data_IF_851875603474
#
_entry.id   IF_851875603474
#
_cell.length_a   1.000
_cell.length_b   1.000
_cell.length_c   1.000
_cell.angle_alpha   90.00
_cell.angle_beta   90.00
_cell.angle_gamma   90.00
#
_symmetry.space_group_name_H-M   'P 1'
#
loop_
_entity.id
_entity.type
_entity.pdbx_description
1 polymer ?
#
# COMPACT_ATOMS: atom_id res chain seq x y z
N UNK A 1 66.30 4.24 94.12
CA UNK A 1 67.51 3.16 94.19
C UNK A 1 67.05 2.60 92.50
N UNK A 2 67.21 2.85 91.52
CA UNK A 2 68.54 3.14 90.79
C UNK A 2 67.76 3.33 89.02
N UNK A 3 68.38 4.16 88.70
CA UNK A 3 69.01 4.24 87.14
C UNK A 3 70.62 4.28 87.80
N UNK A 4 71.21 3.22 86.47
CA UNK A 4 72.15 4.06 85.44
C UNK A 4 72.17 2.90 84.24
N UNK A 5 72.70 3.08 82.81
CA UNK A 5 73.75 3.40 82.24
C UNK A 5 73.96 4.04 81.35
N UNK A 6 74.19 5.56 80.56
CA UNK A 6 75.13 6.06 79.53
C UNK A 6 76.40 4.68 78.71
N UNK A 7 76.29 4.78 77.96
CA UNK A 7 77.69 5.56 77.07
C UNK A 7 77.01 4.45 75.71
N UNK A 8 77.38 5.58 74.59
CA UNK A 8 78.69 6.01 73.84
C UNK A 8 79.00 4.77 72.71
N UNK A 9 79.25 4.74 71.14
CA UNK A 9 80.42 4.93 70.56
C UNK A 9 79.88 5.14 69.02
N UNK A 10 79.94 6.04 67.89
CA UNK A 10 80.22 5.81 66.76
C UNK A 10 79.48 4.94 65.43
N UNK A 11 79.78 5.97 64.52
CA UNK A 11 79.58 6.42 63.26
C UNK A 11 79.02 7.36 62.70
N UNK A 12 79.28 8.32 61.94
CA UNK A 12 79.98 8.97 60.86
C UNK A 12 79.10 9.20 59.77
N UNK A 13 79.79 9.94 59.17
CA UNK A 13 79.36 10.36 57.66
C UNK A 13 78.37 10.90 56.79
N UNK A 14 78.02 11.92 56.49
CA UNK A 14 78.28 12.74 54.97
C UNK A 14 77.87 12.08 53.81
N UNK A 15 76.61 11.77 53.24
CA UNK A 15 76.45 12.95 51.78
C UNK A 15 75.52 13.13 51.20
N UNK A 16 74.98 14.11 51.08
CA UNK A 16 73.75 14.24 49.82
C UNK A 16 73.90 14.37 48.54
N UNK A 17 73.86 13.06 47.98
CA UNK A 17 73.41 13.08 46.53
C UNK A 17 71.98 12.95 45.55
N UNK A 18 71.95 13.55 44.89
CA UNK A 18 70.77 13.99 43.83
C UNK A 18 70.60 12.83 42.96
N UNK A 19 68.93 12.73 42.99
CA UNK A 19 68.21 12.08 41.94
C UNK A 19 66.99 12.39 41.67
N UNK A 20 66.31 12.70 40.42
CA UNK A 20 64.70 13.15 40.59
C UNK A 20 65.01 11.97 39.00
N UNK A 21 63.91 11.61 38.00
CA UNK A 21 62.74 10.97 38.58
C UNK A 21 62.06 9.79 38.36
N UNK A 22 61.47 9.04 39.11
CA UNK A 22 60.90 7.41 38.62
C UNK A 22 59.28 7.68 39.21
N UNK A 23 58.09 7.39 38.53
CA UNK A 23 56.74 7.64 38.29
C UNK A 23 56.02 7.03 39.49
N UNK A 24 54.84 7.48 39.62
CA UNK A 24 53.78 7.48 40.90
C UNK A 24 52.57 7.30 39.93
N UNK A 25 52.00 5.60 40.05
CA UNK A 25 50.30 5.75 39.64
C UNK A 25 49.14 6.96 40.18
N UNK A 26 48.30 7.04 39.05
CA UNK A 26 47.62 8.25 39.08
C UNK A 26 46.31 7.98 40.37
N UNK A 27 46.21 8.62 41.28
CA UNK A 27 44.86 8.49 42.34
C UNK A 27 43.30 8.53 41.59
N UNK A 28 42.73 8.09 42.13
CA UNK A 28 41.26 7.60 41.00
C UNK A 28 40.64 8.90 41.63
N UNK A 29 39.12 9.01 40.45
CA UNK A 29 38.87 10.74 40.73
C UNK A 29 37.61 10.68 41.52
N UNK A 30 37.38 11.61 42.66
CA UNK A 30 36.54 11.46 43.42
C UNK A 30 34.67 11.79 43.31
N UNK A 31 34.31 11.10 43.47
CA UNK A 31 32.80 10.83 42.76
C UNK A 31 31.81 12.02 43.60
N UNK A 32 31.31 12.71 42.75
CA UNK A 32 30.11 13.89 43.03
C UNK A 32 29.08 12.98 43.56
N UNK A 33 27.90 13.54 44.33
CA UNK A 33 26.87 12.99 45.05
C UNK A 33 25.90 13.02 43.84
N UNK A 34 24.96 11.47 43.50
CA UNK A 34 24.10 11.27 42.77
C UNK A 34 22.65 11.76 43.38
N UNK A 35 22.19 12.31 42.50
CA UNK A 35 20.31 12.81 43.10
C UNK A 35 19.87 11.25 44.00
N UNK A 36 18.48 11.42 44.48
CA UNK A 36 17.76 10.46 44.75
C UNK A 36 17.20 9.85 44.29
N UNK A 37 17.83 8.27 44.36
CA UNK A 37 16.83 7.44 42.95
C UNK A 37 15.72 7.13 43.46
N UNK A 38 14.55 7.74 42.46
CA UNK A 38 13.43 7.40 43.33
C UNK A 38 12.75 5.78 43.01
N UNK A 39 12.13 4.98 44.05
CA UNK A 39 11.85 3.89 43.98
C UNK A 39 11.49 3.40 42.74
N UNK A 40 12.13 2.34 41.76
CA UNK A 40 11.63 2.18 40.59
C UNK A 40 10.15 1.76 40.46
N UNK A 41 9.56 1.54 41.29
CA UNK A 41 8.01 1.05 41.84
C UNK A 41 6.94 2.06 41.60
N UNK A 42 7.51 3.60 42.01
CA UNK A 42 6.80 4.33 41.87
C UNK A 42 6.38 4.83 40.27
N UNK A 43 7.84 4.93 39.47
CA UNK A 43 7.85 5.11 38.07
C UNK A 43 6.61 4.25 37.10
N UNK A 44 7.23 2.78 37.73
CA UNK A 44 5.96 1.93 37.01
C UNK A 44 4.22 1.77 37.72
N UNK A 45 4.18 2.35 38.73
CA UNK A 45 2.99 2.58 39.13
C UNK A 45 2.14 4.08 38.06
N UNK A 46 3.18 4.89 38.09
CA UNK A 46 2.87 6.02 36.98
C UNK A 46 2.64 5.69 35.73
N UNK A 47 3.73 4.65 35.52
CA UNK A 47 3.66 4.23 33.98
C UNK A 47 1.83 3.22 33.84
N UNK A 48 1.27 2.47 34.91
CA UNK A 48 0.11 1.77 34.49
C UNK A 48 -0.70 3.32 34.67
N UNK A 49 -0.77 4.16 35.14
CA UNK A 49 -1.93 4.91 35.58
C UNK A 49 -1.83 5.54 34.12
N UNK A 50 -0.85 5.87 34.03
CA UNK A 50 -1.09 6.48 32.01
C UNK A 50 -1.23 5.58 31.01
N UNK A 51 -1.05 4.20 31.12
CA UNK A 51 -1.40 3.60 30.27
C UNK A 51 -2.98 3.29 30.59
N UNK A 52 -3.35 2.91 31.68
CA UNK A 52 -4.56 2.83 31.99
C UNK A 52 -5.60 3.82 31.37
N UNK A 53 -5.51 5.47 31.34
CA UNK A 53 -6.01 6.69 30.62
C UNK A 53 -5.99 6.49 29.36
N UNK A 54 -4.57 6.00 28.79
CA UNK A 54 -4.56 5.73 27.22
C UNK A 54 -5.68 4.50 27.04
N UNK A 55 -5.83 3.46 27.42
CA UNK A 55 -6.58 2.75 26.63
C UNK A 55 -8.43 3.17 27.08
N UNK A 56 -8.58 4.02 28.20
CA UNK A 56 -9.70 4.28 28.60
C UNK A 56 -10.14 5.50 27.22
N UNK A 57 -8.72 6.25 27.09
CA UNK A 57 -9.33 7.15 26.35
C UNK A 57 -9.56 6.23 24.41
N UNK A 58 -8.71 5.17 24.32
CA UNK A 58 -8.92 4.53 22.71
C UNK A 58 -10.11 3.57 23.10
N UNK A 59 -10.98 3.16 24.22
CA UNK A 59 -11.61 2.35 24.31
C UNK A 59 -13.07 3.78 24.06
N UNK A 60 -12.88 4.89 24.17
CA UNK A 60 -13.88 5.81 23.97
C UNK A 60 -14.09 6.71 22.30
N UNK A 61 -12.76 6.32 21.91
CA UNK A 61 -12.89 6.58 20.56
C UNK A 61 -13.42 5.41 19.75
N UNK A 62 -12.88 4.15 19.90
CA UNK A 62 -13.75 3.13 19.58
C UNK A 62 -14.81 2.98 19.50
N UNK A 63 -15.92 2.97 20.41
CA UNK A 63 -17.15 3.22 20.90
C UNK A 63 -17.49 4.38 19.72
N UNK A 64 -16.88 5.45 19.91
CA UNK A 64 -17.55 6.77 19.02
C UNK A 64 -17.67 6.15 17.66
N UNK A 65 -16.58 5.24 17.22
CA UNK A 65 -16.43 5.26 15.83
C UNK A 65 -17.35 4.19 15.18
N UNK A 66 -17.19 3.04 16.45
CA UNK A 66 -18.97 2.10 16.41
C UNK A 66 -19.91 2.53 16.29
N UNK A 67 -20.48 3.97 17.01
CA UNK A 67 -21.81 4.39 16.76
C UNK A 67 -21.63 5.28 15.21
N UNK A 68 -20.39 5.60 14.87
CA UNK A 68 -20.83 6.44 13.93
C UNK A 68 -20.89 5.52 12.53
N UNK A 69 -20.21 4.45 12.69
CA UNK A 69 -20.78 2.94 11.45
C UNK A 69 -22.24 3.11 11.29
N UNK A 70 -22.56 2.56 13.15
CA UNK A 70 -24.12 1.95 12.94
C UNK A 70 -25.35 3.03 12.69
N UNK A 71 -24.62 4.32 12.57
CA UNK A 71 -25.46 6.15 12.30
C UNK A 71 -25.55 6.04 10.52
N UNK A 72 -24.44 5.87 10.39
CA UNK A 72 -24.08 5.48 8.42
C UNK A 72 -24.36 4.08 8.08
N UNK A 73 -24.75 3.46 8.33
CA UNK A 73 -25.50 1.91 7.95
C UNK A 73 -27.21 2.48 8.10
N UNK A 74 -27.75 2.95 9.44
CA UNK A 74 -28.95 3.06 9.42
C UNK A 74 -29.16 4.45 8.16
N UNK A 75 -28.93 5.74 8.19
CA UNK A 75 -28.62 6.47 7.01
C UNK A 75 -28.79 6.06 5.58
N UNK A 76 -27.81 5.01 5.23
CA UNK A 76 -27.98 4.30 3.97
C UNK A 76 -29.54 3.56 4.07
N UNK A 77 -29.69 2.60 4.92
CA UNK A 77 -30.70 2.25 4.96
C UNK A 77 -31.87 2.52 4.83
N UNK A 78 -32.18 3.48 5.25
CA UNK A 78 -33.29 4.78 5.25
C UNK A 78 -33.40 5.63 4.08
N UNK A 79 -32.19 5.61 3.14
CA UNK A 79 -32.67 6.02 1.91
C UNK A 79 -32.57 5.54 0.88
N UNK A 80 -32.54 4.01 1.49
CA UNK A 80 -32.86 3.07 0.61
C UNK A 80 -34.20 2.42 0.20
N UNK A 81 -34.91 2.43 1.19
CA UNK A 81 -35.98 2.22 1.89
C UNK A 81 -37.25 3.61 1.34
N UNK A 82 -37.18 4.63 1.24
CA UNK A 82 -37.14 6.23 0.74
C UNK A 82 -37.06 6.03 -0.94
N UNK A 83 -36.12 5.71 -1.31
CA UNK A 83 -35.72 5.34 -2.87
C UNK A 83 -37.22 4.41 -3.52
N UNK A 84 -36.70 3.22 -2.57
CA UNK A 84 -37.93 2.36 -3.07
C UNK A 84 -39.56 2.42 -3.02
N UNK A 85 -39.86 3.28 -1.96
CA UNK A 85 -41.22 3.78 -1.87
C UNK A 85 -41.34 4.76 -3.25
N UNK A 86 -40.66 5.48 -3.51
CA UNK A 86 -40.75 6.94 -4.31
C UNK A 86 -40.79 5.89 -5.74
N UNK A 87 -40.19 4.50 -6.38
CA UNK A 87 -40.29 3.63 -7.22
C UNK A 87 -41.60 3.24 -7.25
N UNK A 88 -42.35 2.44 -6.37
CA UNK A 88 -43.18 2.16 -6.32
C UNK A 88 -44.32 3.05 -6.35
N UNK A 89 -44.57 4.63 -5.95
CA UNK A 89 -45.40 5.23 -6.17
C UNK A 89 -45.47 6.18 -7.22
N UNK A 90 -44.19 6.00 -8.13
CA UNK A 90 -44.57 6.49 -9.75
C UNK A 90 -44.84 5.17 -10.42
N UNK A 91 -44.72 3.98 -10.14
CA UNK A 91 -45.33 2.81 -11.01
C UNK A 91 -46.92 3.28 -10.60
N UNK A 92 -47.37 3.12 -9.02
CA UNK A 92 -48.66 3.07 -9.33
C UNK A 92 -49.62 4.45 -9.98
N UNK A 93 -48.95 5.81 -9.77
CA UNK A 93 -49.61 6.91 -10.46
C UNK A 93 -49.83 6.96 -12.23
N UNK A 94 -48.96 5.64 -12.92
CA UNK A 94 -49.11 5.07 -14.41
C UNK A 94 -50.30 4.37 -14.36
N UNK A 95 -50.51 4.16 -13.50
CA UNK A 95 -51.77 2.54 -13.37
C UNK A 95 -53.48 3.70 -13.43
N UNK A 96 -53.24 4.68 -12.27
CA UNK A 96 -54.85 5.36 -12.72
C UNK A 96 -55.31 6.14 -13.65
N UNK A 97 -54.23 6.42 -15.23
CA UNK A 97 -54.65 7.21 -15.94
C UNK A 97 -55.19 6.33 -17.29
N UNK A 98 -55.56 5.33 -17.03
CA UNK A 98 -55.91 3.96 -17.88
C UNK A 98 -57.57 3.46 -17.79
N UNK A 99 -58.26 4.67 -17.17
CA UNK A 99 -59.95 4.06 -17.14
C UNK A 99 -60.57 5.04 -17.04
N UNK A 100 -60.94 5.27 -18.43
CA UNK A 100 -62.92 5.21 -19.39
C UNK A 100 -62.18 5.52 -20.51
N UNK A 101 -64.12 5.00 -21.57
CA UNK A 101 -63.63 4.11 -22.02
C UNK A 101 -63.82 4.22 -23.99
N UNK A 102 -63.57 3.08 -24.97
CA UNK A 102 -63.66 3.23 -26.02
C UNK A 102 -64.79 3.74 -26.65
N UNK A 103 -64.62 4.00 -28.39
CA UNK A 103 -65.34 2.62 -29.17
C UNK A 103 -64.36 2.27 -30.42
N UNK A 104 -63.49 1.03 -30.63
CA UNK A 104 -63.49 -0.01 -31.99
C UNK A 104 -63.78 1.07 -33.12
N UNK A 105 -62.21 0.62 -34.18
CA UNK A 105 -62.71 -0.12 -35.01
C UNK A 105 -61.34 -0.80 -35.80
N UNK A 106 -61.38 -1.93 -35.99
CA UNK A 106 -60.87 -2.89 -36.65
C UNK A 106 -59.34 -2.30 -37.48
N UNK A 107 -58.67 -3.40 -37.23
CA UNK A 107 -57.32 -4.17 -38.10
C UNK A 107 -56.74 -3.71 -39.36
N UNK A 108 -55.71 -3.57 -39.72
CA UNK A 108 -55.33 -3.44 -40.88
C UNK A 108 -53.69 -4.21 -41.23
N UNK A 109 -52.82 -4.63 -41.49
CA UNK A 109 -51.78 -5.28 -41.92
C UNK A 109 -50.91 -4.13 -42.81
N UNK A 110 -50.04 -3.95 -42.62
CA UNK A 110 -49.45 -3.37 -43.72
C UNK A 110 -47.61 -3.53 -43.50
N UNK A 111 -47.06 -4.43 -44.60
CA UNK A 111 -45.85 -4.59 -44.85
C UNK A 111 -44.59 -3.60 -45.36
N UNK A 112 -43.19 -3.36 -45.20
CA UNK A 112 -42.26 -3.29 -45.89
C UNK A 112 -42.62 -1.35 -45.93
N UNK A 113 -41.25 -0.47 -46.07
CA UNK A 113 -39.96 -1.03 -46.16
C UNK A 113 -38.64 -0.35 -45.73
N UNK A 114 -37.44 -1.52 -46.06
CA UNK A 114 -36.09 -1.07 -45.50
C UNK A 114 -35.99 -0.34 -46.53
N UNK A 115 -35.10 1.11 -46.11
CA UNK A 115 -33.75 1.58 -46.88
C UNK A 115 -32.70 1.88 -46.11
N UNK A 116 -31.81 1.01 -46.78
CA UNK A 116 -30.59 1.19 -46.14
C UNK A 116 -29.68 2.08 -46.73
N UNK A 117 -28.97 2.78 -45.79
CA UNK A 117 -27.64 3.50 -46.40
C UNK A 117 -26.53 3.53 -44.98
N UNK A 118 -25.83 2.77 -45.81
CA UNK A 118 -24.32 2.40 -44.79
C UNK A 118 -23.54 3.10 -45.54
N UNK A 119 -22.48 3.09 -44.60
CA UNK A 119 -21.04 3.27 -44.55
C UNK A 119 -20.12 3.24 -43.14
N UNK A 120 -19.65 1.89 -43.23
CA UNK A 120 -18.50 1.48 -42.50
C UNK A 120 -18.02 1.96 -41.10
N UNK A 121 -18.45 0.91 -40.09
CA UNK A 121 -17.56 0.18 -39.24
C UNK A 121 -16.44 0.75 -39.19
N UNK A 122 -15.89 0.97 -37.72
CA UNK A 122 -15.08 0.23 -36.86
C UNK A 122 -15.63 -0.38 -35.79
N UNK A 123 -15.02 -2.08 -35.80
CA UNK A 123 -15.58 -3.26 -34.75
C UNK A 123 -15.64 -3.15 -33.48
N UNK A 124 -16.70 -3.31 -33.22
CA UNK A 124 -16.97 -3.08 -31.78
C UNK A 124 -17.43 -4.56 -31.54
N UNK A 125 -16.33 -5.68 -30.94
CA UNK A 125 -16.43 -7.10 -30.40
C UNK A 125 -17.35 -6.89 -29.35
N UNK A 126 -18.71 -7.28 -29.47
CA UNK A 126 -19.55 -7.84 -28.42
C UNK A 126 -18.84 -8.23 -26.98
N UNK A 127 -19.37 -7.88 -26.04
CA UNK A 127 -19.65 -9.16 -25.02
C UNK A 127 -18.47 -8.23 -23.73
N UNK A 128 -18.46 -6.70 -23.50
CA UNK A 128 -17.44 -6.57 -22.44
C UNK A 128 -18.54 -6.36 -21.42
N UNK A 129 -18.07 -7.24 -20.12
CA UNK A 129 -19.57 -7.46 -19.26
C UNK A 129 -19.55 -5.59 -18.33
N UNK A 130 -20.93 -5.24 -18.49
CA UNK A 130 -20.54 -3.92 -18.14
C UNK A 130 -20.14 -3.50 -16.92
N UNK A 131 -19.88 -4.18 -16.20
CA UNK A 131 -19.23 -4.01 -14.50
C UNK A 131 -18.20 -3.56 -14.96
N UNK A 132 -16.77 -4.35 -14.49
CA UNK A 132 -15.84 -3.71 -15.03
C UNK A 132 -15.75 -2.45 -15.73
N UNK A 133 -16.38 -2.33 -17.01
CA UNK A 133 -16.22 -1.05 -17.87
C UNK A 133 -16.57 0.37 -16.81
N UNK A 134 -17.42 -0.37 -16.44
CA UNK A 134 -18.15 0.96 -15.76
C UNK A 134 -17.44 1.44 -14.33
N UNK A 135 -16.77 0.08 -13.70
CA UNK A 135 -15.86 0.73 -12.56
C UNK A 135 -14.35 1.64 -13.48
N UNK A 136 -13.94 0.70 -14.33
CA UNK A 136 -13.11 1.88 -14.97
C UNK A 136 -13.57 3.13 -15.23
N UNK A 137 -14.95 3.29 -15.84
CA UNK A 137 -15.15 4.71 -16.38
C UNK A 137 -15.34 5.79 -14.60
N UNK A 138 -16.09 5.24 -13.99
CA UNK A 138 -16.45 5.73 -12.29
C UNK A 138 -14.73 6.17 -11.31
N UNK A 139 -13.53 5.41 -12.38
CA UNK A 139 -12.51 5.75 -11.53
C UNK A 139 -12.45 4.99 -10.70
N UNK A 140 -13.02 3.97 -9.63
CA UNK A 140 -13.56 3.44 -9.12
C UNK A 140 -12.20 2.08 -8.46
N UNK A 141 -11.14 2.90 -8.08
CA UNK A 141 -9.70 1.81 -7.94
C UNK A 141 -9.99 0.99 -6.97
N UNK A 142 -10.57 1.08 -6.11
CA UNK A 142 -11.63 -0.20 -4.74
C UNK A 142 -12.31 -1.04 -5.02
N UNK A 143 -13.21 -0.55 -6.18
CA UNK A 143 -14.35 -1.57 -6.45
C UNK A 143 -13.22 -2.65 -7.95
N UNK A 144 -12.55 -1.99 -8.57
CA UNK A 144 -11.59 -2.84 -9.50
C UNK A 144 -10.82 -3.84 -8.66
N UNK A 145 -10.03 -2.95 -8.01
CA UNK A 145 -9.55 -4.41 -6.83
C UNK A 145 -10.15 -5.47 -6.25
N UNK A 146 -12.02 -5.73 -5.55
CA UNK A 146 -12.30 -6.23 -5.75
C UNK A 146 -13.00 -7.02 -6.41
N UNK A 147 -13.60 -6.36 -7.84
CA UNK A 147 -13.55 -7.48 -8.67
C UNK A 147 -12.55 -8.52 -8.94
N UNK A 148 -11.38 -7.97 -9.32
CA UNK A 148 -10.30 -8.85 -9.47
C UNK A 148 -10.42 -9.69 -8.41
N UNK A 149 -10.18 -9.56 -6.93
CA UNK A 149 -10.43 -10.79 -6.32
C UNK A 149 -11.09 -11.18 -6.36
N UNK A 150 -12.56 -11.13 -6.71
CA UNK A 150 -13.89 -12.12 -7.03
C UNK A 150 -13.61 -12.76 -8.58
N UNK A 151 -12.69 -12.58 -9.14
CA UNK A 151 -12.72 -13.22 -10.34
C UNK A 151 -11.12 -14.04 -10.55
N UNK A 152 -10.04 -14.09 -9.51
CA UNK A 152 -8.91 -14.89 -9.36
C UNK A 152 -8.83 -16.03 -10.05
N UNK A 153 -9.68 -17.08 -9.87
CA UNK A 153 -10.49 -18.37 -10.17
C UNK A 153 -9.91 -18.69 -11.72
N UNK A 154 -10.65 -16.94 -12.73
CA UNK A 154 -10.09 -17.00 -13.75
C UNK A 154 -8.91 -16.03 -14.57
N UNK A 155 -8.04 -16.01 -14.45
CA UNK A 155 -7.26 -14.64 -14.68
C UNK A 155 -7.19 -14.69 -16.24
N UNK A 156 -7.31 -16.03 -16.77
CA UNK A 156 -7.26 -15.29 -18.56
C UNK A 156 -8.39 -14.68 -19.14
N UNK A 157 -9.87 -15.18 -18.20
CA UNK A 157 -11.03 -14.10 -18.32
C UNK A 157 -10.24 -12.34 -18.05
N UNK A 158 -10.02 -12.19 -16.98
CA UNK A 158 -9.45 -11.03 -16.55
C UNK A 158 -8.19 -10.40 -17.35
N UNK A 159 -7.81 -11.15 -18.02
CA UNK A 159 -6.65 -10.85 -18.94
C UNK A 159 -6.85 -10.39 -20.31
N UNK A 160 -8.05 -10.77 -21.12
CA UNK A 160 -8.65 -10.05 -21.93
C UNK A 160 -9.49 -9.06 -21.46
N UNK A 161 -10.40 -8.67 -20.22
CA UNK A 161 -11.70 -7.99 -19.68
C UNK A 161 -10.90 -6.69 -19.72
N UNK A 162 -10.46 -6.70 -18.16
CA UNK A 162 -9.55 -5.75 -17.53
C UNK A 162 -8.65 -4.59 -18.55
N UNK A 163 -7.58 -5.14 -18.77
CA UNK A 163 -6.93 -3.92 -19.84
C UNK A 163 -7.95 -3.42 -20.74
N UNK A 164 -9.02 -4.21 -21.90
CA UNK A 164 -9.52 -3.21 -22.84
C UNK A 164 -10.53 -2.08 -21.60
N UNK A 165 -11.35 -3.06 -20.34
CA UNK A 165 -12.01 -1.47 -19.50
C UNK A 165 -10.52 -0.62 -19.44
N UNK A 166 -9.66 -0.89 -19.07
CA UNK A 166 -8.71 0.38 -18.46
C UNK A 166 -8.68 1.38 -19.43
N UNK A 167 -8.63 1.11 -20.47
CA UNK A 167 -8.29 1.99 -22.22
C UNK A 167 -9.86 3.05 -21.80
N UNK A 168 -11.03 2.41 -21.26
CA UNK A 168 -11.78 3.16 -20.59
C UNK A 168 -11.61 4.20 -19.96
N UNK A 169 -10.88 4.14 -19.08
CA UNK A 169 -10.68 4.83 -18.01
C UNK A 169 -10.56 6.56 -18.52
N UNK A 170 -10.42 7.32 -17.33
CA UNK A 170 -10.50 8.83 -17.76
C UNK A 170 -9.24 9.24 -17.64
N UNK A 171 -8.06 8.72 -16.25
CA UNK A 171 -6.96 8.72 -16.26
C UNK A 171 -6.86 7.14 -15.82
N UNK A 172 -6.43 6.32 -16.56
CA UNK A 172 -5.97 4.80 -16.29
C UNK A 172 -4.95 4.65 -15.00
N UNK A 173 -3.99 5.25 -15.17
CA UNK A 173 -2.69 5.23 -14.52
C UNK A 173 -2.91 5.76 -12.97
N UNK A 174 -3.85 6.67 -13.02
CA UNK A 174 -4.35 7.14 -11.97
C UNK A 174 -4.98 6.02 -11.16
N UNK A 175 -6.33 5.60 -11.76
CA UNK A 175 -6.73 4.32 -11.56
C UNK A 175 -6.00 3.33 -10.91
N UNK A 176 -4.86 2.97 -11.18
CA UNK A 176 -4.37 1.63 -11.18
C UNK A 176 -3.15 2.24 -9.62
N UNK A 177 -3.04 3.12 -9.76
CA UNK A 177 -2.21 3.46 -8.15
C UNK A 177 -3.75 3.66 -7.30
N UNK A 178 -4.97 3.60 -7.45
CA UNK A 178 -5.81 4.07 -6.55
C UNK A 178 -6.03 2.76 -6.23
N UNK A 179 -6.34 1.65 -7.33
CA UNK A 179 -6.83 0.42 -7.12
C UNK A 179 -5.36 -1.21 -6.37
N UNK A 180 -4.36 -0.46 -6.40
CA UNK A 180 -3.20 -1.02 -5.70
C UNK A 180 -3.34 -0.64 -4.18
N UNK A 181 -3.84 0.29 -4.01
CA UNK A 181 -3.65 0.96 -2.57
C UNK A 181 -2.65 1.00 -1.58
N UNK A 182 -2.41 0.34 -0.50
CA UNK A 182 -1.65 0.36 0.22
C UNK A 182 -0.88 -0.90 0.34
N UNK A 183 -1.14 -1.80 -0.45
CA UNK A 183 -0.46 -3.31 0.31
C UNK A 183 1.23 -3.53 0.18
N UNK A 184 1.68 -2.97 -0.41
CA UNK A 184 3.08 -2.75 -0.71
C UNK A 184 3.73 -1.74 1.04
N UNK A 185 3.55 -1.08 1.70
CA UNK A 185 3.88 -1.25 3.08
C UNK A 185 4.21 -1.96 3.82
N UNK A 186 3.24 -2.88 3.59
CA UNK A 186 2.69 -4.36 4.71
C UNK A 186 3.97 -5.43 3.87
N UNK A 187 4.87 -6.06 5.72
CA UNK A 187 5.46 -6.56 5.10
C UNK A 187 5.58 -8.03 5.17
N UNK A 188 6.73 -8.98 5.01
CA UNK A 188 6.17 -10.13 4.47
C UNK A 188 5.72 -11.14 5.66
N UNK A 189 5.34 -10.52 6.95
CA UNK A 189 5.17 -11.38 7.85
C UNK A 189 3.55 -11.02 7.63
N UNK A 190 2.63 -10.01 7.28
CA UNK A 190 1.14 -9.78 6.88
C UNK A 190 0.73 -11.14 6.41
N UNK A 191 1.60 -12.31 5.79
CA UNK A 191 1.08 -13.30 5.15
C UNK A 191 1.43 -14.67 5.74
N UNK A 192 1.33 -14.65 6.19
CA UNK A 192 0.98 -15.98 7.01
C UNK A 192 -0.06 -16.97 6.74
N UNK A 193 -0.36 -17.89 6.33
CA UNK A 193 -1.33 -18.63 5.93
C UNK A 193 -2.42 -18.01 6.06
N UNK A 194 -3.60 -18.18 4.97
CA UNK A 194 -5.44 -18.01 4.93
C UNK A 194 -5.40 -16.31 5.22
N UNK A 195 -4.16 -15.41 5.52
CA UNK A 195 -4.64 -14.00 5.15
C UNK A 195 -5.21 -13.69 3.96
N UNK A 196 -6.43 -12.78 4.02
CA UNK A 196 -6.97 -12.27 3.18
C UNK A 196 -6.84 -11.13 2.43
N UNK A 197 -5.34 -10.77 3.01
CA UNK A 197 -4.55 -10.00 1.85
C UNK A 197 -3.35 -10.43 1.04
N UNK A 198 -3.76 -11.78 0.89
CA UNK A 198 -3.06 -12.50 -0.63
C UNK A 198 -3.33 -12.08 -1.44
N UNK A 199 -4.97 -12.74 -1.66
CA UNK A 199 -6.11 -12.02 -2.52
C UNK A 199 -5.42 -10.75 -3.16
N UNK A 200 -5.74 -9.65 -1.75
CA UNK A 200 -5.36 -8.21 -2.46
C UNK A 200 -4.01 -8.02 -2.94
N UNK A 201 -3.26 -8.68 -2.70
CA UNK A 201 -1.77 -8.47 -3.26
C UNK A 201 -2.02 -9.08 -5.10
N UNK A 202 -2.33 -9.87 -4.70
CA UNK A 202 -2.37 -10.77 -6.42
C UNK A 202 -3.24 -9.77 -7.11
N UNK A 203 -4.22 -9.61 -6.84
CA UNK A 203 -5.06 -8.24 -7.54
C UNK A 203 -4.59 -7.46 -7.47
N UNK A 204 -3.67 -6.74 -7.10
CA UNK A 204 -2.44 -5.48 -7.35
C UNK A 204 -1.26 -6.02 -8.43
N UNK A 205 -1.14 -6.89 -8.03
CA UNK A 205 -0.14 -7.54 -9.37
C UNK A 205 -0.25 -7.73 -10.95
N UNK A 206 -2.01 -8.27 -10.87
CA UNK A 206 -2.70 -8.42 -11.96
C UNK A 206 -2.82 -7.12 -12.52
N UNK A 207 -3.53 -6.00 -11.80
CA UNK A 207 -3.90 -4.49 -12.17
C UNK A 207 -2.74 -4.13 -12.72
N UNK A 208 -1.25 -3.89 -12.38
CA UNK A 208 -0.32 -3.54 -12.70
C UNK A 208 0.41 -4.06 -13.79
N UNK A 209 0.02 -5.65 -14.16
CA UNK A 209 0.45 -6.25 -15.39
C UNK A 209 -0.49 -5.79 -16.39
N UNK A 210 -1.87 -5.45 -16.04
CA UNK A 210 -2.52 -5.45 -16.98
C UNK A 210 -2.66 -3.92 -17.35
N UNK A 211 -2.51 -3.21 -16.83
CA UNK A 211 -1.47 -1.80 -17.14
C UNK A 211 -0.50 -1.65 -18.19
N UNK A 212 0.41 -2.56 -17.99
CA UNK A 212 1.75 -3.02 -19.05
C UNK A 212 1.26 -3.12 -20.10
N UNK A 213 0.31 -4.01 -20.46
CA UNK A 213 -0.25 -4.43 -21.54
C UNK A 213 -0.84 -3.26 -22.05
N UNK A 214 -1.44 -2.25 -21.82
CA UNK A 214 -2.05 -1.03 -22.14
C UNK A 214 -1.29 0.14 -22.38
N UNK A 215 -0.40 0.13 -21.44
CA UNK A 215 0.74 1.13 -21.63
C UNK A 215 1.73 0.67 -22.82
N UNK A 216 1.06 1.86 -23.92
CA UNK A 216 2.13 2.20 -25.39
C UNK A 216 2.32 3.30 -24.99
N UNK A 217 3.85 3.57 -25.20
CA UNK A 217 4.52 5.19 -24.97
C UNK A 217 4.72 6.38 -25.33
N UNK A 218 3.16 6.13 -25.70
CA UNK A 218 2.58 7.53 -26.31
C UNK A 218 1.42 8.34 -25.29
N UNK A 219 0.73 7.60 -24.68
CA UNK A 219 0.15 8.14 -23.29
C UNK A 219 0.61 8.65 -22.34
N UNK A 220 0.96 10.13 -22.21
CA UNK A 220 1.53 11.25 -21.78
C UNK A 220 0.74 11.13 -20.66
N UNK A 221 1.26 9.99 -18.82
CA UNK A 221 0.92 10.36 -17.86
C UNK A 221 1.22 11.46 -17.55
N UNK A 222 0.17 12.08 -16.65
CA UNK A 222 -0.13 13.40 -16.06
C UNK A 222 1.39 13.54 -15.03
N UNK A 223 2.06 14.79 -14.58
CA UNK A 223 3.25 14.45 -13.51
C UNK A 223 3.25 14.25 -12.55
N UNK A 224 2.08 14.58 -12.06
CA UNK A 224 1.54 14.69 -10.43
C UNK A 224 1.20 12.91 -10.42
N UNK A 225 0.47 12.45 -11.49
CA UNK A 225 0.43 10.75 -10.96
C UNK A 225 2.09 10.13 -11.34
N UNK A 226 2.84 10.48 -12.18
CA UNK A 226 4.16 9.71 -12.03
C UNK A 226 5.23 10.09 -10.59
N UNK A 227 4.91 11.10 -10.05
CA UNK A 227 5.31 11.94 -8.73
C UNK A 227 4.75 10.69 -7.56
N UNK A 228 3.50 10.63 -7.98
CA UNK A 228 2.78 9.66 -6.60
C UNK A 228 3.36 8.48 -6.97
N UNK A 229 3.71 8.12 -8.18
CA UNK A 229 3.79 6.30 -8.26
C UNK A 229 5.47 6.45 -7.91
N UNK A 230 6.54 7.37 -8.33
CA UNK A 230 7.41 7.44 -7.49
C UNK A 230 7.17 7.18 -6.09
N UNK A 231 7.17 8.12 -4.96
CA UNK A 231 6.57 7.75 -3.95
C UNK A 231 6.41 6.96 -3.27
N UNK A 232 5.15 6.28 -4.02
CA UNK A 232 4.44 4.38 -3.68
C UNK A 232 6.19 3.59 -4.09
N UNK A 233 6.63 3.97 -5.00
CA UNK A 233 8.24 2.88 -5.56
C UNK A 233 9.19 3.23 -4.41
N UNK A 234 9.39 4.53 -4.11
CA UNK A 234 10.29 4.18 -3.05
C UNK A 234 10.09 4.08 -1.91
N UNK A 235 8.85 4.19 -1.44
CA UNK A 235 8.28 3.67 0.07
C UNK A 235 8.07 1.98 0.41
N UNK A 236 7.73 1.41 -1.05
CA UNK A 236 8.20 0.00 -1.32
C UNK A 236 9.65 -0.73 -1.42
N UNK A 237 10.43 0.08 -2.04
CA UNK A 237 11.92 -0.16 -1.83
C UNK A 237 12.08 0.01 -0.25
N UNK A 238 12.14 1.34 0.35
CA UNK A 238 12.79 1.32 1.91
C UNK A 238 12.13 0.57 2.27
N UNK A 239 10.98 0.16 2.52
CA UNK A 239 10.39 -1.44 3.38
C UNK A 239 10.87 -2.87 2.88
N UNK A 240 11.29 -3.17 1.71
CA UNK A 240 12.36 -4.24 1.31
C UNK A 240 13.59 -3.98 1.67
N UNK A 241 14.17 -2.79 2.11
CA UNK A 241 15.43 -2.65 2.26
C UNK A 241 15.38 -3.10 3.87
N UNK A 242 14.57 -2.38 4.50
CA UNK A 242 14.03 -2.58 6.35
C UNK A 242 13.91 -4.30 6.26
N UNK A 243 13.49 -5.03 5.52
CA UNK A 243 13.21 -6.47 5.85
C UNK A 243 14.57 -6.94 5.50
N UNK A 244 15.36 -6.86 5.40
CA UNK A 244 17.29 -7.20 4.42
C UNK A 244 17.20 -7.10 3.35
N UNK A 245 16.99 -6.24 2.63
CA UNK A 245 17.60 -5.85 1.06
C UNK A 245 16.50 -5.97 0.01
N UNK A 246 16.45 -5.54 -1.00
CA UNK A 246 16.25 -5.89 -2.56
C UNK A 246 15.90 -7.51 -2.59
N UNK A 247 17.83 -7.93 -2.55
CA UNK A 247 17.94 -9.17 -3.16
C UNK A 247 17.48 -9.96 -2.83
N UNK A 248 16.60 -9.96 -1.38
CA UNK A 248 16.32 -10.79 -0.30
C UNK A 248 14.65 -10.92 -0.28
N UNK A 249 14.16 -10.29 -1.16
CA UNK A 249 12.57 -9.81 -1.00
C UNK A 249 12.09 -11.61 -1.89
N UNK A 250 10.50 -11.09 -1.49
CA UNK A 250 9.65 -12.18 -1.91
C UNK A 250 9.43 -12.08 -3.26
N UNK A 251 8.79 -13.62 -4.35
CA UNK A 251 9.03 -13.05 -5.60
C UNK A 251 8.03 -12.31 -5.99
N UNK A 252 6.59 -12.26 -4.74
CA UNK A 252 5.69 -11.31 -4.94
C UNK A 252 6.57 -9.64 -4.85
N UNK A 253 7.12 -9.49 -4.27
CA UNK A 253 7.42 -7.96 -3.75
C UNK A 253 7.93 -7.58 -5.07
N UNK A 254 9.02 -8.48 -5.51
CA UNK A 254 10.23 -8.15 -6.69
C UNK A 254 8.88 -7.80 -8.07
N UNK A 255 7.68 -8.71 -8.00
CA UNK A 255 7.59 -8.51 -9.57
C UNK A 255 6.14 -7.25 -9.18
N UNK A 256 5.86 -7.36 -7.94
CA UNK A 256 4.80 -6.04 -7.85
C UNK A 256 5.64 -4.67 -7.84
N UNK A 257 6.68 -4.40 -7.14
CA UNK A 257 7.84 -3.42 -7.63
C UNK A 257 8.49 -3.24 -9.24
N UNK A 258 8.33 -4.29 -9.58
CA UNK A 258 9.14 -4.29 -10.58
C UNK A 258 8.31 -3.94 -11.93
N UNK A 259 6.83 -4.51 -11.96
CA UNK A 259 5.99 -4.03 -12.63
C UNK A 259 5.44 -2.57 -12.57
N UNK A 260 5.38 -2.01 -11.40
CA UNK A 260 5.41 -0.75 -10.90
C UNK A 260 6.58 0.45 -11.50
N UNK A 261 7.89 0.04 -11.53
CA UNK A 261 8.75 0.75 -11.96
C UNK A 261 8.59 0.90 -13.22
N UNK A 262 8.29 -0.11 -14.01
CA UNK A 262 8.13 -0.66 -15.63
C UNK A 262 6.86 0.21 -16.10
N UNK A 263 5.81 0.29 -15.08
CA UNK A 263 4.59 1.13 -16.30
C UNK A 263 4.94 2.63 -15.79
N UNK A 264 5.14 2.79 -14.41
CA UNK A 264 5.31 4.04 -14.28
C UNK A 264 6.91 5.47 -13.99
N UNK A 265 7.84 4.52 -14.34
CA UNK A 265 8.89 5.07 -14.14
C UNK A 265 9.83 4.71 -12.89
N UNK A 266 11.25 4.83 -13.58
CA UNK A 266 12.03 4.20 -12.38
C UNK A 266 12.43 5.14 -11.86
N UNK A 267 12.70 5.43 -10.53
CA UNK A 267 12.81 6.48 -10.30
C UNK A 267 14.59 6.47 -10.00
N UNK A 268 15.54 7.53 -9.59
CA UNK A 268 16.53 7.81 -9.33
C UNK A 268 17.15 6.92 -8.00
N UNK A 269 16.49 6.95 -7.17
CA UNK A 269 16.84 6.27 -6.00
C UNK A 269 16.98 4.72 -6.04
N UNK A 270 16.69 4.42 -7.35
CA UNK A 270 16.86 2.61 -7.63
C UNK A 270 18.32 2.65 -8.12
N UNK A 271 19.25 2.04 -7.57
CA UNK A 271 20.38 1.38 -8.65
C UNK A 271 20.24 0.44 -9.30
N UNK A 272 21.34 0.30 -10.36
CA UNK A 272 20.90 -1.12 -11.28
C UNK A 272 20.71 -2.32 -10.42
N UNK A 273 21.38 -2.34 -9.54
CA UNK A 273 21.94 -3.65 -8.55
C UNK A 273 20.00 -3.94 -7.99
N UNK A 274 19.35 -2.90 -7.53
CA UNK A 274 17.85 -3.19 -7.23
C UNK A 274 17.26 -3.70 -8.17
N UNK A 275 17.41 -2.98 -9.69
CA UNK A 275 16.32 -3.21 -10.70
C UNK A 275 16.74 -5.04 -11.46
N UNK A 276 18.03 -4.99 -11.42
CA UNK A 276 18.82 -6.80 -11.55
C UNK A 276 17.89 -7.78 -10.78
N UNK A 277 18.09 -7.37 -9.42
CA UNK A 277 17.73 -8.18 -8.01
C UNK A 277 16.06 -8.12 -8.20
N UNK A 278 15.43 -7.28 -8.70
CA UNK A 278 14.12 -7.19 -9.03
C UNK A 278 13.88 -8.61 -10.13
N UNK A 279 14.32 -8.14 -11.06
CA UNK A 279 14.27 -8.98 -12.39
C UNK A 279 14.79 -10.34 -12.10
N UNK A 280 15.65 -10.65 -11.57
CA UNK A 280 16.11 -11.90 -10.93
C UNK A 280 15.34 -12.83 -9.76
N UNK A 281 14.73 -12.64 -9.74
CA UNK A 281 13.49 -12.72 -8.14
C UNK A 281 12.33 -12.73 -8.58
N UNK A 282 11.84 -11.95 -9.92
CA UNK A 282 10.48 -12.36 -10.17
C UNK A 282 10.52 -13.60 -11.39
N UNK A 283 11.17 -14.23 -11.71
CA UNK A 283 11.31 -15.57 -12.05
C UNK A 283 10.26 -15.96 -13.17
N UNK A 284 10.09 -15.64 -14.08
CA UNK A 284 8.85 -15.93 -14.92
C UNK A 284 8.71 -15.38 -16.41
N UNK A 285 8.69 -16.20 -17.51
CA UNK A 285 8.95 -16.03 -18.59
C UNK A 285 7.77 -15.31 -19.33
N UNK A 286 6.74 -15.21 -18.37
CA UNK A 286 5.43 -14.31 -18.96
C UNK A 286 6.20 -12.78 -18.64
N UNK A 287 6.45 -12.46 -17.72
CA UNK A 287 7.18 -11.41 -17.20
C UNK A 287 8.48 -10.85 -18.01
N UNK A 288 9.21 -11.55 -18.80
CA UNK A 288 10.03 -11.25 -19.62
C UNK A 288 9.53 -10.78 -21.17
N UNK A 289 8.40 -11.32 -21.16
CA UNK A 289 7.84 -10.59 -22.19
C UNK A 289 7.44 -9.32 -22.22
N UNK A 290 6.62 -8.82 -20.54
CA UNK A 290 6.20 -7.64 -20.10
C UNK A 290 7.66 -6.43 -19.83
N UNK A 291 8.43 -6.85 -19.50
CA UNK A 291 9.68 -6.45 -19.37
C UNK A 291 9.98 -5.45 -20.32
N UNK A 292 10.02 -6.94 -21.94
CA UNK A 292 10.67 -6.26 -22.93
C UNK A 292 9.81 -4.51 -23.76
N UNK A 293 8.67 -5.11 -23.02
CA UNK A 293 7.31 -3.84 -23.99
C UNK A 293 7.58 -2.69 -22.78
N UNK A 294 8.01 -2.26 -21.43
CA UNK A 294 8.90 -1.51 -21.37
C UNK A 294 10.15 -0.79 -21.39
N UNK A 295 10.15 0.05 -22.10
CA UNK A 295 11.30 0.50 -22.62
C UNK A 295 12.12 0.94 -21.91
N UNK A 296 11.65 1.75 -20.36
CA UNK A 296 12.78 2.28 -19.05
C UNK A 296 13.16 0.80 -19.12
N UNK A 297 12.67 -0.06 -18.69
CA UNK A 297 13.46 -1.51 -18.18
C UNK A 297 15.08 -2.24 -19.02
N UNK A 298 14.14 -1.94 -20.52
CA UNK A 298 15.33 -2.48 -21.22
C UNK A 298 16.42 -1.56 -21.43
N UNK A 299 16.09 -0.19 -21.76
CA UNK A 299 17.53 0.86 -21.57
C UNK A 299 18.22 0.85 -20.29
N UNK A 300 17.53 0.28 -18.85
CA UNK A 300 18.55 0.24 -17.83
C UNK A 300 19.11 -1.32 -17.78
N UNK A 301 18.35 -2.18 -18.25
CA UNK A 301 19.09 -3.73 -17.96
C UNK A 301 19.91 -4.02 -19.43
N UNK A 302 19.76 -3.42 -20.56
CA UNK A 302 20.83 -3.87 -21.61
C UNK A 302 22.13 -3.13 -21.42
#
# INVERSE_FOLDING_TARGET
>A
MASPSMAITLNSNTTLIKQEPQDSPPRPPQQSPSPPTEPQFLKSIDDLTSLSAAIDTFKRRFDELQNHLIFIDKAITARSNELEEKTQQLQQTQTEKAKTPLPQNVTETTKVTETETGTAAAAAPATEKPEVRSLCQMMCGRGLRKYIVSNLANVEKLREEVPAALKCAPKPAKLVLDCIGRFYLQGSKAYEKESPMITGREASILVLEFFLLISDHENAMEDAVKKEAEQVAIAWRKRLISEGGVRNSGEIDAKGLLLLIGGFGIPRLFSDEDVFDLVNLSKSRQFAGLVRRSRLLVTRVT
#
